data_IF_469437632163
#
_entry.id   IF_469437632163
#
_cell.length_a   1.000
_cell.length_b   1.000
_cell.length_c   1.000
_cell.angle_alpha   90.00
_cell.angle_beta   90.00
_cell.angle_gamma   90.00
#
_symmetry.space_group_name_H-M   'P 1'
#
loop_
_entity.id
_entity.type
_entity.pdbx_description
1 polymer ?
#
# COMPACT_ATOMS: atom_id res chain seq x y z
N UNK A 1 8.13 -0.69 14.05
CA UNK A 1 7.54 -1.40 12.71
C UNK A 1 6.46 -2.35 13.98
N UNK A 2 5.50 -3.05 13.46
CA UNK A 2 4.92 -3.84 14.50
C UNK A 2 5.60 -4.95 15.31
N UNK A 3 5.39 -5.10 16.03
CA UNK A 3 5.93 -6.50 16.77
C UNK A 3 5.34 -7.81 16.13
N UNK A 4 5.61 -8.83 16.13
CA UNK A 4 5.40 -9.95 15.92
C UNK A 4 4.24 -10.79 17.27
N UNK A 5 4.38 -10.85 18.35
CA UNK A 5 3.69 -10.69 19.36
C UNK A 5 2.06 -9.72 19.12
N UNK A 6 2.27 -8.47 19.24
CA UNK A 6 1.42 -7.70 18.71
C UNK A 6 0.39 -8.04 17.69
N UNK A 7 1.48 -8.79 16.39
CA UNK A 7 0.26 -9.08 15.22
C UNK A 7 -0.34 -10.46 15.27
N UNK A 8 0.15 -11.40 16.12
CA UNK A 8 -0.49 -12.82 16.40
C UNK A 8 -1.96 -12.11 17.45
N UNK A 9 -1.25 -11.14 18.66
CA UNK A 9 -2.86 -10.85 19.28
C UNK A 9 -3.85 -10.32 18.13
N UNK A 10 -3.41 -9.56 17.95
CA UNK A 10 -4.35 -8.58 16.52
C UNK A 10 -4.89 -9.74 15.73
N UNK A 11 -4.54 -10.55 15.27
CA UNK A 11 -4.83 -11.84 14.64
C UNK A 11 -6.25 -12.37 14.99
N UNK A 12 -5.79 -12.93 16.27
CA UNK A 12 -6.06 -13.55 17.35
C UNK A 12 -7.63 -12.58 17.62
N UNK A 13 -7.89 -11.37 17.91
CA UNK A 13 -9.01 -10.47 18.25
C UNK A 13 -9.73 -10.13 16.96
N UNK A 14 -9.54 -10.32 15.96
CA UNK A 14 -9.90 -10.00 14.69
C UNK A 14 -10.32 -11.07 13.97
N UNK A 15 -10.18 -12.33 14.82
CA UNK A 15 -10.64 -13.32 13.81
C UNK A 15 -9.83 -14.11 12.61
N UNK A 16 -8.73 -13.53 12.08
CA UNK A 16 -8.01 -13.51 11.07
C UNK A 16 -6.86 -14.14 10.87
N UNK A 17 -6.44 -14.55 9.64
CA UNK A 17 -5.38 -15.27 9.59
C UNK A 17 -3.79 -14.47 9.64
N UNK A 18 -2.86 -14.95 10.52
CA UNK A 18 -1.83 -13.78 10.62
C UNK A 18 -1.48 -13.25 9.31
N UNK A 19 -0.92 -14.13 8.46
CA UNK A 19 -0.47 -13.81 6.94
C UNK A 19 -1.45 -12.64 6.57
N UNK A 20 -2.61 -12.16 6.61
CA UNK A 20 -3.76 -11.70 6.61
C UNK A 20 -3.29 -10.46 6.86
N UNK A 21 -2.80 -10.02 8.30
CA UNK A 21 -2.58 -8.91 8.56
C UNK A 21 -1.21 -8.69 8.40
N UNK A 22 -0.27 -9.56 8.16
CA UNK A 22 1.31 -8.99 7.61
C UNK A 22 0.68 -8.45 6.13
N UNK A 23 0.15 -9.08 5.15
CA UNK A 23 0.20 -8.60 4.32
C UNK A 23 -0.60 -7.07 3.92
N UNK A 24 -1.97 -6.82 4.98
CA UNK A 24 -2.33 -5.93 4.85
C UNK A 24 -1.52 -4.21 5.78
N UNK A 25 -0.40 -4.98 6.60
CA UNK A 25 0.22 -3.81 7.54
C UNK A 25 1.21 -4.10 6.30
N UNK A 26 2.10 -4.72 5.75
CA UNK A 26 3.05 -4.22 4.69
C UNK A 26 2.56 -3.45 3.22
N UNK A 27 1.38 -3.29 2.97
CA UNK A 27 0.42 -2.45 1.96
C UNK A 27 0.50 -1.01 2.38
N UNK A 28 -0.05 -1.07 3.67
CA UNK A 28 0.14 0.20 4.38
C UNK A 28 1.78 0.96 4.18
N UNK A 29 2.41 0.12 4.58
CA UNK A 29 4.12 0.32 3.73
C UNK A 29 4.44 0.98 2.85
N UNK A 30 3.64 0.54 1.32
CA UNK A 30 3.70 0.47 0.28
C UNK A 30 3.02 1.80 0.11
N UNK A 31 1.97 2.21 -0.13
CA UNK A 31 0.88 2.83 0.10
C UNK A 31 2.29 4.28 0.47
N UNK A 32 2.75 4.06 1.64
CA UNK A 32 3.31 5.27 2.60
C UNK A 32 4.57 6.01 1.78
N UNK A 33 5.18 4.79 1.13
CA UNK A 33 6.40 5.00 0.35
C UNK A 33 6.47 5.58 -1.11
N UNK A 34 5.02 4.77 -1.37
CA UNK A 34 4.16 5.82 -2.88
C UNK A 34 4.03 7.14 -2.25
N UNK A 35 3.49 7.30 -1.57
CA UNK A 35 3.01 8.96 -0.93
C UNK A 35 4.37 9.86 -0.95
N UNK A 36 5.43 9.04 -0.54
CA UNK A 36 6.96 10.14 -0.25
C UNK A 36 7.45 10.46 -1.88
N UNK A 37 6.50 10.02 -3.02
CA UNK A 37 6.36 10.72 -3.79
C UNK A 37 5.77 11.35 -4.72
N UNK A 38 6.07 12.68 -4.50
CA UNK A 38 5.12 13.92 -4.57
C UNK A 38 4.32 13.73 -6.25
N UNK A 39 5.47 13.38 -7.61
CA UNK A 39 4.77 13.57 -8.41
C UNK A 39 4.27 12.35 -9.00
N UNK A 40 3.93 11.44 -8.31
CA UNK A 40 2.89 9.86 -8.12
C UNK A 40 1.85 10.96 -7.87
N UNK A 41 1.45 11.63 -6.63
CA UNK A 41 0.03 11.84 -5.72
C UNK A 41 -0.60 12.83 -7.25
N UNK A 42 0.01 13.86 -7.89
CA UNK A 42 -0.53 14.64 -9.03
C UNK A 42 -1.34 13.77 -9.96
N UNK A 43 -0.79 12.66 -10.70
CA UNK A 43 -1.42 12.08 -11.97
C UNK A 43 -2.46 10.55 -11.24
N UNK A 44 -1.86 10.18 -9.86
CA UNK A 44 -2.87 8.92 -9.77
C UNK A 44 -3.56 9.01 -8.72
N UNK A 45 -5.19 7.97 -8.85
CA UNK A 45 -5.69 7.77 -8.06
C UNK A 45 -6.23 6.47 -6.99
N UNK A 46 -6.08 7.06 -6.24
CA UNK A 46 -6.13 5.68 -5.31
C UNK A 46 -7.52 4.72 -5.64
N UNK A 47 -7.67 3.26 -6.22
CA UNK A 47 -9.07 3.06 -5.69
C UNK A 47 -8.94 1.67 -5.31
N UNK A 48 -10.30 0.65 -5.78
CA UNK A 48 -10.44 -1.03 -5.23
C UNK A 48 -10.55 -1.19 -3.85
N UNK A 49 -10.73 -2.33 -3.34
CA UNK A 49 -11.06 -3.23 -2.89
C UNK A 49 -10.10 -2.51 -1.08
N UNK A 50 -8.67 -2.00 -1.87
CA UNK A 50 -7.94 -1.67 -0.66
C UNK A 50 -7.91 -0.33 -0.50
N UNK A 51 -8.29 0.41 -1.32
CA UNK A 51 -8.49 1.71 -1.14
C UNK A 51 -10.11 1.92 -0.14
N UNK A 52 -11.18 1.30 -0.28
CA UNK A 52 -12.19 1.42 0.56
C UNK A 52 -11.89 0.85 1.84
N UNK A 53 -11.19 -0.44 2.47
CA UNK A 53 -10.80 -0.86 3.68
C UNK A 53 -9.81 0.40 4.28
N UNK A 54 -8.80 0.91 3.63
CA UNK A 54 -7.62 2.24 4.30
C UNK A 54 -8.27 3.26 4.19
N UNK A 55 -9.13 3.44 3.50
CA UNK A 55 -9.13 5.31 3.38
C UNK A 55 -11.04 5.52 3.86
N UNK A 56 -11.68 4.56 3.93
CA UNK A 56 -13.41 4.43 4.04
C UNK A 56 -13.94 3.86 4.80
N UNK A 57 -13.34 2.09 5.41
CA UNK A 57 -14.08 1.44 5.81
C UNK A 57 -13.97 0.48 6.81
N UNK A 58 -13.72 0.56 8.15
CA UNK A 58 -12.50 0.01 8.84
C UNK A 58 -12.94 -1.39 8.85
N UNK A 59 -14.61 -1.79 9.09
CA UNK A 59 -14.76 -3.19 9.01
C UNK A 59 -15.22 -4.21 7.42
N UNK A 60 -14.22 -3.89 6.23
CA UNK A 60 -14.66 -3.92 5.34
C UNK A 60 -13.25 -5.40 5.15
N UNK A 61 -13.70 -5.88 4.31
CA UNK A 61 -13.05 -7.04 3.63
C UNK A 61 -11.48 -7.31 3.47
N UNK A 62 -10.36 -8.25 3.78
CA UNK A 62 -8.73 -7.94 3.15
C UNK A 62 -8.69 -7.84 1.49
N UNK A 63 -8.25 -7.60 1.71
CA UNK A 63 -7.55 -7.23 -0.49
C UNK A 63 -6.23 -7.29 -0.11
N UNK A 64 -5.90 -7.74 -1.31
CA UNK A 64 -3.95 -7.96 -1.47
C UNK A 64 -3.61 -6.71 -2.79
N UNK A 65 -4.41 -6.43 -3.38
CA UNK A 65 -3.71 -5.40 -5.04
C UNK A 65 -4.23 -3.83 -4.73
N UNK A 66 -2.88 -3.17 -5.31
CA UNK A 66 -3.07 -1.85 -4.73
C UNK A 66 -3.76 -1.38 -6.66
N UNK A 67 -4.97 -1.12 -6.58
CA UNK A 67 -5.40 -0.63 -8.00
C UNK A 67 -5.54 1.28 -8.12
N UNK A 68 -4.70 1.50 -9.03
CA UNK A 68 -4.60 3.01 -9.18
C UNK A 68 -5.29 3.11 -10.86
N UNK A 69 -5.83 4.32 -10.70
CA UNK A 69 -6.11 5.16 -12.08
C UNK A 69 -5.59 6.16 -12.49
N UNK A 70 -4.79 6.51 -13.69
CA UNK A 70 -4.21 7.98 -14.25
C UNK A 70 -4.97 9.44 -14.63
N UNK A 71 -5.04 10.18 -13.94
CA UNK A 71 -5.63 11.30 -14.50
C UNK A 71 -5.21 11.50 -15.96
N UNK A 72 -3.91 11.59 -16.30
CA UNK A 72 -3.21 11.80 -17.35
C UNK A 72 -2.59 10.91 -17.97
N UNK A 73 -3.37 9.57 -18.34
CA UNK A 73 -2.33 8.38 -19.23
C UNK A 73 -1.53 9.07 -20.41
N UNK A 74 -2.13 9.47 -21.06
CA UNK A 74 -0.50 10.33 -22.32
C UNK A 74 0.48 10.74 -21.99
N UNK A 75 0.40 11.14 -20.58
CA UNK A 75 1.79 11.90 -19.96
C UNK A 75 2.43 10.83 -19.58
N UNK A 76 1.92 9.77 -19.13
CA UNK A 76 2.68 8.72 -18.28
C UNK A 76 3.50 8.09 -18.98
N UNK A 77 5.12 7.38 -18.65
CA UNK A 77 5.79 6.59 -19.12
C UNK A 77 6.24 5.57 -18.05
N UNK A 78 5.22 4.26 -17.83
CA UNK A 78 5.49 3.38 -17.36
C UNK A 78 7.01 2.57 -16.84
N UNK A 79 7.51 2.79 -17.56
CA UNK A 79 9.01 2.37 -17.49
C UNK A 79 9.69 3.42 -16.14
N UNK A 80 9.93 4.50 -16.53
CA UNK A 80 10.28 5.49 -15.82
C UNK A 80 9.75 5.38 -14.72
N UNK A 81 8.39 5.15 -14.31
CA UNK A 81 7.90 5.29 -13.16
C UNK A 81 8.36 4.07 -12.38
N UNK A 82 8.44 2.50 -13.09
CA UNK A 82 9.19 1.70 -11.74
C UNK A 82 10.31 2.04 -11.61
N UNK A 83 10.97 2.43 -12.48
CA UNK A 83 12.97 2.95 -12.16
C UNK A 83 12.75 3.67 -10.93
N UNK A 84 11.68 4.41 -10.88
CA UNK A 84 12.06 5.43 -9.67
C UNK A 84 11.31 4.58 -8.30
N UNK A 85 10.03 4.44 -8.83
CA UNK A 85 9.30 3.44 -7.51
C UNK A 85 10.48 1.91 -6.92
N UNK A 86 11.10 1.68 -8.24
CA UNK A 86 12.18 0.88 -7.13
C UNK A 86 13.26 1.71 -6.40
N UNK A 87 13.82 2.61 -7.01
CA UNK A 87 14.86 3.15 -6.30
C UNK A 87 14.38 3.91 -4.93
N UNK A 88 13.15 4.25 -4.86
CA UNK A 88 11.94 4.63 -3.48
C UNK A 88 12.01 3.95 -2.74
N UNK A 89 11.81 2.50 -2.78
CA UNK A 89 11.95 1.47 -2.59
C UNK A 89 13.12 1.22 -1.39
N UNK A 90 14.18 1.00 -2.52
CA UNK A 90 15.59 0.76 -2.19
C UNK A 90 16.38 2.12 -1.48
N UNK A 91 16.14 2.90 -1.14
CA UNK A 91 16.55 3.94 -0.18
C UNK A 91 15.79 3.87 1.08
N UNK A 92 14.52 3.57 1.05
CA UNK A 92 13.52 3.61 2.59
C UNK A 92 13.79 2.50 3.11
N UNK A 93 13.85 0.95 2.39
CA UNK A 93 14.20 -0.30 3.32
C UNK A 93 15.35 -0.25 4.00
N UNK A 94 16.54 0.37 3.76
CA UNK A 94 17.62 0.60 4.28
C UNK A 94 17.69 1.53 5.50
N UNK A 95 17.37 3.10 5.93
CA UNK A 95 17.06 3.57 6.44
C UNK A 95 15.91 3.40 7.45
#
# INVERSE_FOLDING_TARGET
MIEKLELLTLAKARGVPVATLEKDYVLGWFLAAIQKHSNLLENWIFKGGTCLKKCYLENYRFSEDLDFSLIRPNQFEIRSFMDKLRKGFERELFE
#
